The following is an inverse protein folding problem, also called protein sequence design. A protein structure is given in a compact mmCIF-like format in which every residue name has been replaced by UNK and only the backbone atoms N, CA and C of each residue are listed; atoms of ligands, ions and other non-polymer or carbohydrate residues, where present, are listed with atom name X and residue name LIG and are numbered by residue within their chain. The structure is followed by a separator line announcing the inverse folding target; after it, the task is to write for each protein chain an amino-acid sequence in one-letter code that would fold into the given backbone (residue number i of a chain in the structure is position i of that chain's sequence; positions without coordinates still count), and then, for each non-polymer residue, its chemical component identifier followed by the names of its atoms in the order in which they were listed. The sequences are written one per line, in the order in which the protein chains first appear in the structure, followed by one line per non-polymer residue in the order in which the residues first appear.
data_IF_742880855359
#
_entry.id   IF_742880855359
#
_cell.length_a   1.000
_cell.length_b   1.000
_cell.length_c   1.000
_cell.angle_alpha   90.00
_cell.angle_beta   90.00
_cell.angle_gamma   90.00
#
_symmetry.space_group_name_H-M   'P 1'
#
loop_
_entity.id
_entity.type
_entity.pdbx_description
1 polymer ?
#
# COMPACT_ATOMS: atom_id res chain seq x y z
N UNK A 1 18.14 -29.47 18.75
CA UNK A 1 17.25 -28.77 17.63
C UNK A 1 17.56 -29.62 16.81
N UNK A 2 16.15 -30.49 16.57
CA UNK A 2 16.27 -31.70 15.81
C UNK A 2 16.16 -31.26 14.10
N UNK A 3 16.99 -31.41 13.16
CA UNK A 3 16.64 -31.03 12.01
C UNK A 3 15.34 -31.69 11.40
N UNK A 4 14.73 -30.79 10.50
CA UNK A 4 13.77 -31.42 10.49
C UNK A 4 13.76 -32.26 9.48
N UNK A 5 12.96 -33.10 8.99
CA UNK A 5 13.34 -34.90 8.62
C UNK A 5 13.04 -34.45 7.11
N UNK A 6 13.65 -34.66 6.32
CA UNK A 6 13.53 -34.64 5.09
C UNK A 6 12.36 -34.87 4.40
N UNK A 7 10.76 -34.34 4.52
CA UNK A 7 9.85 -34.36 4.08
C UNK A 7 9.69 -34.46 2.44
N UNK A 8 9.20 -36.14 1.59
CA UNK A 8 9.31 -35.99 0.16
C UNK A 8 8.83 -35.05 -0.66
N UNK A 9 9.96 -34.20 -0.93
CA UNK A 9 9.57 -33.76 -2.69
C UNK A 9 8.32 -32.95 -2.89
N UNK A 10 7.73 -32.77 -2.32
CA UNK A 10 6.95 -31.16 -2.64
C UNK A 10 7.28 -30.22 -2.25
N UNK A 11 8.04 -29.43 -3.02
CA UNK A 11 8.27 -28.14 -2.88
C UNK A 11 7.22 -27.00 -2.47
N UNK A 12 6.93 -26.76 -1.34
CA UNK A 12 6.36 -26.11 -0.90
C UNK A 12 6.06 -24.77 -1.63
N UNK A 13 4.71 -24.80 -2.37
CA UNK A 13 4.55 -23.02 -2.86
C UNK A 13 4.14 -22.35 -1.74
N UNK A 14 4.74 -21.14 -2.10
CA UNK A 14 5.16 -20.54 -0.81
C UNK A 14 5.91 -18.53 -1.02
N UNK A 15 6.12 -18.41 -2.61
CA UNK A 15 6.75 -17.15 -2.52
C UNK A 15 6.94 -16.23 -2.00
N UNK A 16 7.31 -15.04 -1.59
CA UNK A 16 7.67 -14.27 -1.57
C UNK A 16 7.18 -13.16 -2.72
N UNK A 17 6.15 -12.55 -2.70
CA UNK A 17 5.20 -11.64 -3.76
C UNK A 17 6.43 -10.51 -4.10
N UNK A 18 6.23 -10.03 -5.66
CA UNK A 18 6.75 -8.89 -5.80
C UNK A 18 6.75 -7.50 -5.27
N UNK A 19 7.76 -6.91 -4.52
CA UNK A 19 7.84 -5.37 -3.72
C UNK A 19 6.93 -4.42 -4.56
N UNK A 20 5.51 -4.66 -4.38
CA UNK A 20 4.83 -3.52 -4.82
C UNK A 20 4.51 -2.29 -4.30
N UNK A 21 5.56 -2.34 -2.89
CA UNK A 21 4.96 -1.09 -2.76
C UNK A 21 6.42 -0.32 -3.30
N UNK A 22 7.67 -0.55 -2.95
CA UNK A 22 8.97 -0.52 -3.66
C UNK A 22 8.47 0.23 -5.18
N UNK A 23 7.95 -0.79 -5.75
CA UNK A 23 7.51 -0.61 -7.26
C UNK A 23 6.29 0.78 -7.38
N UNK A 24 5.27 0.79 -6.90
CA UNK A 24 4.57 1.78 -6.51
C UNK A 24 5.45 3.03 -6.60
N UNK A 25 6.39 2.88 -5.11
CA UNK A 25 7.47 4.13 -4.79
C UNK A 25 8.08 4.63 -6.22
N UNK A 26 8.93 3.36 -6.67
CA UNK A 26 9.91 4.03 -8.22
C UNK A 26 8.85 4.05 -8.89
N UNK A 27 7.67 3.35 -9.36
CA UNK A 27 7.21 4.54 -10.52
C UNK A 27 6.62 6.23 -10.69
N UNK A 28 6.18 5.88 -9.07
CA UNK A 28 5.53 7.34 -8.58
C UNK A 28 6.37 8.89 -9.02
N UNK A 29 8.08 8.13 -8.15
CA UNK A 29 8.96 8.85 -8.20
C UNK A 29 9.21 9.18 -9.35
N UNK A 30 9.68 8.18 -10.42
CA UNK A 30 10.74 8.07 -11.59
C UNK A 30 9.56 8.96 -12.85
N UNK A 31 8.03 8.18 -13.00
CA UNK A 31 7.91 8.86 -13.86
C UNK A 31 6.23 10.20 -13.47
N UNK A 32 6.10 9.76 -12.23
CA UNK A 32 4.69 10.65 -11.64
C UNK A 32 5.56 12.14 -11.11
N UNK A 33 6.62 12.16 -10.99
CA UNK A 33 7.01 13.46 -10.36
C UNK A 33 7.07 14.63 -11.12
N UNK A 34 7.61 14.59 -12.94
CA UNK A 34 7.62 15.54 -13.39
C UNK A 34 6.38 16.24 -13.50
N UNK A 35 5.14 15.55 -13.70
CA UNK A 35 3.63 16.09 -13.71
C UNK A 35 3.18 16.30 -12.32
N UNK A 36 3.37 16.03 -10.89
CA UNK A 36 3.55 16.41 -9.94
C UNK A 36 3.73 18.41 -9.97
N UNK A 37 5.17 18.37 -10.57
CA UNK A 37 5.77 19.36 -10.66
C UNK A 37 4.75 20.38 -11.49
N UNK A 38 4.92 20.37 -12.38
CA UNK A 38 3.71 20.80 -13.18
C UNK A 38 2.50 21.12 -12.89
N UNK A 39 1.75 19.95 -11.81
CA UNK A 39 0.57 20.38 -11.33
C UNK A 39 0.46 21.81 -9.80
N UNK A 40 2.10 21.53 -9.44
CA UNK A 40 2.37 22.18 -8.28
C UNK A 40 2.58 23.29 -8.63
N UNK A 41 2.90 24.14 -9.84
CA UNK A 41 3.02 25.57 -10.28
C UNK A 41 1.29 25.69 -10.95
N UNK A 42 0.61 25.13 -11.58
CA UNK A 42 -0.46 25.14 -11.70
C UNK A 42 -1.30 25.38 -10.52
N UNK A 43 -1.18 25.26 -9.66
CA UNK A 43 -1.59 25.40 -8.27
C UNK A 43 -1.35 26.60 -7.74
N UNK A 44 -0.07 26.89 -7.92
CA UNK A 44 0.80 27.87 -7.10
C UNK A 44 0.05 28.89 -7.89
N UNK A 45 -0.21 29.27 -9.59
CA UNK A 45 -0.46 30.20 -10.11
C UNK A 45 -2.18 30.32 -9.63
N UNK A 46 -2.84 29.34 -9.84
CA UNK A 46 -3.90 29.36 -9.55
C UNK A 46 -4.25 29.71 -7.85
N UNK A 47 -3.62 29.59 -6.81
CA UNK A 47 -3.93 30.13 -5.40
C UNK A 47 -3.16 31.73 -5.14
N UNK A 48 -2.39 32.23 -6.18
CA UNK A 48 -1.66 33.45 -6.10
C UNK A 48 -1.87 34.38 -6.98
N UNK A 49 -2.30 33.85 -8.04
CA UNK A 49 -3.10 35.12 -8.74
C UNK A 49 -4.73 35.45 -8.53
N UNK A 50 -5.47 36.36 -9.07
CA UNK A 50 -6.65 35.79 -9.02
C UNK A 50 -7.15 35.79 -10.44
N UNK A 51 -6.61 35.49 -10.86
CA UNK A 51 -6.89 34.54 -11.68
C UNK A 51 -7.67 34.79 -13.09
N UNK A 52 -7.73 34.09 -14.14
CA UNK A 52 -8.93 34.49 -15.41
C UNK A 52 -10.48 33.52 -14.79
N UNK A 53 -10.66 33.15 -13.38
CA UNK A 53 -11.66 32.75 -12.82
C UNK A 53 -12.29 33.91 -12.21
N UNK A 54 -11.56 34.68 -11.38
CA UNK A 54 -11.91 35.74 -10.59
C UNK A 54 -12.82 36.59 -10.91
N UNK A 55 -12.98 37.09 -12.76
CA UNK A 55 -14.68 37.59 -13.22
C UNK A 55 -15.93 36.47 -13.65
N UNK A 56 -15.05 35.21 -13.59
CA UNK A 56 -16.29 34.17 -14.09
C UNK A 56 -16.68 33.83 -12.76
N UNK A 57 -16.68 33.62 -11.54
CA UNK A 57 -16.72 32.26 -10.00
C UNK A 57 -17.22 33.67 -9.05
N UNK A 58 -17.98 33.87 -8.56
CA UNK A 58 -17.99 34.24 -7.42
C UNK A 58 -17.06 34.04 -5.91
N UNK A 59 -16.94 34.53 -5.26
CA UNK A 59 -15.52 35.17 -3.87
C UNK A 59 -15.95 33.65 -3.38
N UNK A 60 -16.99 32.97 -2.62
CA UNK A 60 -17.31 31.55 -2.65
C UNK A 60 -16.78 30.61 -3.21
N UNK A 61 -17.02 30.29 -4.46
CA UNK A 61 -16.78 28.99 -5.61
C UNK A 61 -15.54 29.56 -5.87
N UNK A 62 -14.54 30.38 -5.54
CA UNK A 62 -13.08 30.55 -5.74
C UNK A 62 -12.81 30.14 -4.58
N UNK A 63 -13.23 30.30 -3.04
CA UNK A 63 -12.90 29.41 -1.72
C UNK A 63 -13.53 27.94 -2.30
N UNK A 64 -14.30 27.75 -2.20
CA UNK A 64 -14.49 26.20 -2.35
C UNK A 64 -13.42 25.78 -3.22
N UNK A 65 -13.05 26.07 -4.44
CA UNK A 65 -12.31 26.04 -5.51
C UNK A 65 -10.61 25.68 -4.98
N UNK A 66 -10.04 26.65 -3.91
CA UNK A 66 -8.58 26.69 -3.39
C UNK A 66 -8.90 25.41 -2.04
N UNK A 67 -9.70 24.89 -1.49
CA UNK A 67 -10.17 24.12 -0.90
C UNK A 67 -10.20 22.83 -1.49
N UNK A 68 -10.21 22.48 -2.78
CA UNK A 68 -10.23 21.05 -3.01
C UNK A 68 -8.60 21.56 -3.71
N UNK A 69 -8.00 22.24 -3.68
CA UNK A 69 -6.74 22.30 -4.51
C UNK A 69 -5.86 21.66 -3.24
N UNK A 70 -6.24 21.76 -1.89
CA UNK A 70 -5.60 20.69 -0.66
C UNK A 70 -6.11 19.30 -0.93
N UNK A 71 -7.32 18.93 -1.01
CA UNK A 71 -7.21 17.49 -1.57
C UNK A 71 -6.22 16.91 -3.06
N UNK A 72 -6.15 17.53 -3.81
CA UNK A 72 -5.06 17.42 -4.94
C UNK A 72 -4.07 17.28 -4.66
N UNK A 73 -3.31 18.41 -3.51
CA UNK A 73 -2.04 17.80 -2.78
C UNK A 73 -1.25 16.38 -2.25
N UNK A 74 -3.07 15.63 -1.95
CA UNK A 74 -2.71 14.38 -1.28
C UNK A 74 -1.45 13.52 -2.67
N UNK A 75 -1.59 13.36 -3.69
CA UNK A 75 -0.32 12.45 -4.50
C UNK A 75 0.95 13.26 -3.97
N UNK A 76 0.91 14.29 -4.41
CA UNK A 76 2.07 14.69 -3.85
C UNK A 76 2.60 14.58 -2.29
N UNK A 77 2.10 14.62 -1.33
CA UNK A 77 2.32 14.71 0.49
C UNK A 77 2.15 13.04 0.63
N UNK A 78 1.44 11.91 -0.01
CA UNK A 78 1.87 11.02 -0.16
C UNK A 78 3.31 10.45 -0.62
N UNK A 79 4.06 10.92 -1.67
CA UNK A 79 5.08 11.13 -1.98
C UNK A 79 6.53 11.87 -1.30
N UNK A 80 6.15 12.92 -1.07
CA UNK A 80 7.14 13.34 0.14
C UNK A 80 7.06 12.43 1.40
N UNK A 81 5.68 12.11 2.23
CA UNK A 81 5.79 10.98 3.18
C UNK A 81 6.45 9.78 2.76
N UNK A 82 6.37 9.08 1.21
CA UNK A 82 7.12 8.55 1.19
C UNK A 82 8.32 8.59 1.37
N UNK A 83 8.94 9.46 0.52
CA UNK A 83 10.71 9.91 0.73
C UNK A 83 11.21 10.30 2.03
N UNK A 84 10.18 10.75 2.66
CA UNK A 84 10.97 11.06 4.39
C UNK A 84 10.59 9.41 5.12
N UNK A 85 9.87 8.51 4.53
CA UNK A 85 9.71 7.57 5.03
C UNK A 85 11.12 6.58 4.90
N UNK A 86 11.52 7.06 3.87
CA UNK A 86 12.95 6.22 3.15
C UNK A 86 14.09 6.84 3.19
N UNK A 87 13.90 8.45 3.79
CA UNK A 87 15.80 9.01 3.75
C UNK A 87 16.25 8.92 4.84
N UNK A 88 15.76 8.96 6.26
CA UNK A 88 15.84 9.10 7.61
C UNK A 88 15.67 7.94 8.49
N UNK A 89 16.31 6.47 8.08
CA UNK A 89 15.38 5.72 8.80
C UNK A 89 16.10 5.39 9.98
N UNK A 90 17.69 6.44 10.07
CA UNK A 90 18.27 6.53 11.69
C UNK A 90 16.97 7.09 12.94
N UNK A 91 16.70 8.44 12.31
CA UNK A 91 15.67 9.43 12.43
C UNK A 91 14.43 9.10 13.46
N UNK A 92 14.17 8.02 12.47
CA UNK A 92 12.89 7.40 13.06
C UNK A 92 13.08 6.15 13.56
N UNK A 93 13.95 5.75 13.66
CA UNK A 93 14.33 4.73 14.74
C UNK A 93 14.16 5.12 16.05
N UNK A 94 15.43 6.33 16.22
CA UNK A 94 15.01 7.13 17.32
C UNK A 94 14.03 7.69 17.47
N UNK A 95 13.07 8.30 17.01
CA UNK A 95 11.82 9.13 17.39
C UNK A 95 10.85 7.68 18.01
N UNK A 96 10.34 6.80 17.45
CA UNK A 96 10.26 5.27 17.64
C UNK A 96 10.80 4.42 19.16
N UNK A 97 11.57 4.76 18.93
CA UNK A 97 11.84 4.45 20.57
C UNK A 97 11.91 5.33 21.69
N UNK A 98 12.23 6.73 21.34
CA UNK A 98 11.71 7.58 22.24
C UNK A 98 10.22 7.60 22.53
N UNK A 99 9.54 7.92 21.39
CA UNK A 99 7.87 7.90 21.66
C UNK A 99 7.25 7.03 22.72
N UNK A 100 7.40 5.47 22.60
CA UNK A 100 6.95 4.21 22.73
C UNK A 100 8.11 3.66 23.87
N UNK A 101 9.52 4.45 24.30
CA UNK A 101 10.33 3.97 25.60
C UNK A 101 10.88 2.03 25.35
N UNK A 102 11.13 2.11 23.94
CA UNK A 102 11.76 0.69 23.62
C UNK A 102 13.03 0.83 23.98
N UNK A 103 13.26 -0.29 25.24
CA UNK A 103 14.13 -0.17 25.29
C UNK A 103 15.62 -1.59 24.68
N UNK A 104 16.60 -2.03 24.29
CA UNK A 104 17.66 -2.98 24.01
C UNK A 104 16.91 -4.28 24.79
N UNK A 105 16.83 -5.57 24.33
CA UNK A 105 16.82 -6.94 25.22
C UNK A 105 18.00 -6.63 26.29
N UNK A 106 17.03 -7.39 27.50
CA UNK A 106 17.40 -7.26 28.40
C UNK A 106 18.08 -9.15 29.13
N UNK A 107 18.91 -9.58 30.03
CA UNK A 107 19.25 -10.39 30.52
C UNK A 107 17.78 -11.97 30.82
N UNK A 108 16.65 -11.21 30.60
CA UNK A 108 15.51 -12.13 30.92
C UNK A 108 15.78 -13.44 29.88
N UNK A 109 15.58 -14.68 30.32
CA UNK A 109 15.77 -15.77 29.71
C UNK A 109 14.31 -15.61 28.50
N UNK A 110 13.29 -15.46 28.63
CA UNK A 110 12.87 -15.33 27.52
C UNK A 110 13.00 -14.53 26.47
N UNK A 111 13.67 -12.73 26.89
CA UNK A 111 13.62 -12.54 25.61
C UNK A 111 15.43 -12.87 24.93
N UNK A 112 15.94 -13.43 25.37
CA UNK A 112 17.27 -13.93 24.87
C UNK A 112 16.62 -15.10 23.66
N UNK A 113 15.51 -16.26 24.37
CA UNK A 113 14.48 -17.25 23.68
C UNK A 113 14.03 -16.59 22.43
N UNK A 114 13.31 -15.35 22.39
CA UNK A 114 12.57 -14.51 21.50
C UNK A 114 13.66 -13.72 20.38
N UNK A 115 14.75 -13.89 20.88
CA UNK A 115 16.06 -12.96 19.97
C UNK A 115 16.81 -14.17 19.46
N UNK A 116 17.35 -14.89 20.32
CA UNK A 116 17.76 -16.27 19.27
C UNK A 116 16.67 -16.97 18.14
N UNK A 117 14.78 -16.99 18.10
CA UNK A 117 14.24 -17.28 16.89
C UNK A 117 14.27 -16.46 15.94
N UNK A 118 15.01 -14.96 16.23
CA UNK A 118 14.70 -13.81 15.33
C UNK A 118 15.88 -13.86 14.49
N UNK A 119 17.07 -14.25 15.18
CA UNK A 119 18.49 -14.37 14.47
C UNK A 119 18.60 -15.89 13.45
N UNK A 120 18.01 -16.94 13.77
CA UNK A 120 17.13 -17.96 13.13
C UNK A 120 17.24 -17.46 11.66
N UNK A 121 16.26 -16.44 11.63
CA UNK A 121 15.26 -16.12 10.15
C UNK A 121 15.65 -14.79 9.73
N UNK A 122 16.12 -13.91 10.51
CA UNK A 122 16.65 -12.65 10.15
C UNK A 122 17.83 -12.35 10.71
N UNK A 123 19.11 -12.66 10.92
CA UNK A 123 20.53 -12.39 11.88
C UNK A 123 20.35 -10.62 11.50
N UNK A 124 20.75 -10.39 12.30
CA UNK A 124 21.31 -9.19 12.34
C UNK A 124 20.02 -7.95 12.86
N UNK A 125 18.60 -8.83 12.72
CA UNK A 125 17.58 -7.92 13.15
C UNK A 125 17.82 -8.02 15.06
N UNK A 126 17.60 -6.58 15.58
CA UNK A 126 17.32 -6.43 16.69
C UNK A 126 16.16 -6.72 17.72
N UNK A 127 15.67 -7.49 18.78
CA UNK A 127 14.64 -6.79 19.69
C UNK A 127 14.55 -5.53 20.62
N UNK A 128 13.07 -4.86 20.40
CA UNK A 128 13.46 -3.92 21.49
C UNK A 128 12.04 -4.10 22.28
N UNK A 129 12.29 -3.99 23.58
CA UNK A 129 10.89 -4.06 24.21
C UNK A 129 10.61 -2.52 24.79
N UNK A 130 9.20 -2.61 24.68
CA UNK A 130 8.22 -1.77 25.39
C UNK A 130 7.62 -1.69 26.31
N UNK A 131 7.07 -1.05 27.46
CA UNK A 131 6.27 -1.19 28.48
C UNK A 131 4.70 -0.78 28.15
N UNK A 132 4.20 -0.20 26.98
CA UNK A 132 3.07 0.13 26.86
C UNK A 132 2.74 -0.28 25.65
N UNK A 133 1.13 -0.52 25.86
CA UNK A 133 0.73 -0.18 23.98
C UNK A 133 -0.21 -2.09 23.68
N UNK A 134 -1.20 -1.53 23.06
CA UNK A 134 -2.32 -3.21 22.42
C UNK A 134 -1.28 -3.44 21.11
N UNK A 135 -0.41 -3.30 20.77
CA UNK A 135 0.12 -4.02 19.75
C UNK A 135 1.02 -5.35 20.38
N UNK A 136 1.07 -6.06 19.66
CA UNK A 136 2.16 -7.33 19.94
C UNK A 136 3.62 -7.41 19.37
N UNK A 137 3.57 -7.05 18.29
CA UNK A 137 5.02 -6.42 18.06
C UNK A 137 4.55 -5.55 16.52
N UNK A 138 5.46 -5.13 15.99
CA UNK A 138 5.84 -4.04 14.86
C UNK A 138 7.67 -4.08 14.33
N UNK A 139 7.98 -4.93 13.36
CA UNK A 139 8.92 -3.89 12.73
C UNK A 139 9.32 -2.70 12.40
N UNK A 140 10.64 -1.89 12.38
CA UNK A 140 11.16 -0.74 11.95
C UNK A 140 12.42 -0.48 11.52
N UNK A 141 13.24 0.60 10.77
CA UNK A 141 13.89 0.22 9.85
C UNK A 141 15.37 1.24 11.56
N UNK A 142 16.17 0.69 11.60
CA UNK A 142 17.57 1.25 12.40
C UNK A 142 18.66 1.77 11.33
N UNK A 143 18.19 1.71 10.58
CA UNK A 143 18.82 2.19 9.13
C UNK A 143 18.79 1.42 7.99
N UNK A 144 19.00 1.85 6.38
CA UNK A 144 18.48 1.37 5.52
C UNK A 144 18.00 -0.04 5.49
N UNK A 145 19.40 -1.07 5.72
CA UNK A 145 19.52 -2.14 5.40
C UNK A 145 19.52 -2.96 7.10
N UNK A 146 19.32 -2.15 8.06
CA UNK A 146 19.15 -2.34 9.44
C UNK A 146 17.56 -2.29 9.86
N UNK A 147 17.29 -3.46 10.52
CA UNK A 147 15.69 -3.47 10.98
C UNK A 147 15.81 -3.67 12.64
N UNK A 148 14.71 -3.29 13.36
CA UNK A 148 14.28 -3.65 14.78
C UNK A 148 12.81 -4.00 14.66
N UNK A 149 12.45 -5.26 15.54
CA UNK A 149 11.21 -5.29 15.73
C UNK A 149 10.96 -4.69 17.51
N UNK A 150 9.83 -4.20 17.62
CA UNK A 150 9.61 -3.16 18.21
C UNK A 150 8.80 -4.71 19.21
N UNK A 151 8.51 -5.51 20.41
CA UNK A 151 8.14 -5.87 21.31
C UNK A 151 7.31 -5.36 22.16
N UNK A 152 6.04 -5.94 22.58
CA UNK A 152 5.08 -5.32 23.35
C UNK A 152 4.73 -6.43 24.57
N UNK A 153 4.38 -5.74 25.91
CA UNK A 153 3.97 -6.76 26.65
C UNK A 153 2.94 -7.90 26.44
N UNK A 154 1.76 -7.74 25.73
CA UNK A 154 1.21 -8.42 25.20
C UNK A 154 1.85 -10.18 24.44
N UNK A 155 2.67 -9.86 24.01
CA UNK A 155 3.51 -10.78 22.73
C UNK A 155 4.37 -11.40 23.65
N UNK A 156 5.00 -10.96 24.87
CA UNK A 156 5.55 -11.64 25.89
C UNK A 156 4.60 -12.34 26.67
N UNK A 157 3.34 -12.00 26.69
CA UNK A 157 2.86 -13.74 28.11
C UNK A 157 2.60 -14.11 26.94
N UNK A 158 2.06 -13.83 25.35
CA UNK A 158 1.68 -15.14 24.58
C UNK A 158 2.58 -15.58 24.33
N UNK A 159 4.21 -15.59 24.22
CA UNK A 159 5.55 -16.32 24.13
C UNK A 159 5.67 -17.02 25.49
N UNK A 160 5.21 -16.79 26.71
CA UNK A 160 5.32 -17.53 27.82
C UNK A 160 4.15 -18.25 28.61
N UNK A 161 3.17 -18.56 27.30
CA UNK A 161 1.81 -19.17 27.78
C UNK A 161 1.72 -21.02 26.94
N UNK A 162 0.95 -21.15 27.16
CA UNK A 162 0.38 -22.88 26.31
C UNK A 162 1.15 -22.71 24.63
N UNK A 163 1.77 -23.93 24.70
CA UNK A 163 2.32 -24.62 23.25
C UNK A 163 1.97 -23.73 22.00
N UNK A 164 0.63 -23.53 22.00
CA UNK A 164 -0.37 -22.93 20.87
C UNK A 164 -0.92 -21.53 20.81
N UNK A 165 -0.21 -20.84 22.08
CA UNK A 165 -0.09 -19.50 21.97
C UNK A 165 1.51 -19.00 21.81
N UNK A 166 2.32 -19.67 22.19
CA UNK A 166 3.68 -19.73 21.94
C UNK A 166 3.95 -19.56 20.72
N UNK A 167 2.88 -20.95 19.78
CA UNK A 167 3.20 -20.55 18.55
C UNK A 167 2.50 -19.47 17.51
N UNK A 168 1.56 -19.06 17.98
CA UNK A 168 1.17 -17.72 17.45
C UNK A 168 1.85 -16.40 17.57
N UNK A 169 2.42 -16.61 19.45
CA UNK A 169 3.56 -15.29 19.41
C UNK A 169 4.61 -15.79 18.49
N UNK A 170 5.14 -16.82 18.06
CA UNK A 170 5.99 -16.80 16.96
C UNK A 170 5.77 -16.48 15.57
N UNK A 171 4.22 -17.29 15.04
CA UNK A 171 3.60 -16.68 13.66
C UNK A 171 3.94 -14.60 13.89
N UNK A 172 3.37 -14.28 15.07
CA UNK A 172 3.59 -12.41 14.92
C UNK A 172 5.12 -12.21 14.52
N UNK A 173 5.91 -12.91 14.96
CA UNK A 173 7.27 -12.63 14.78
C UNK A 173 7.79 -12.54 13.33
N UNK A 174 7.67 -14.20 13.10
CA UNK A 174 7.36 -14.47 11.44
C UNK A 174 7.29 -13.26 10.47
N UNK A 175 5.83 -13.38 10.64
CA UNK A 175 5.04 -12.12 10.50
C UNK A 175 5.98 -10.53 9.96
N UNK A 176 6.32 -10.27 11.40
CA UNK A 176 7.50 -9.09 11.40
C UNK A 176 8.74 -9.53 10.23
N UNK A 177 9.24 -10.71 10.54
CA UNK A 177 10.64 -11.33 9.91
C UNK A 177 10.27 -10.88 8.33
N UNK A 178 9.16 -11.25 8.25
CA UNK A 178 8.90 -11.73 6.51
C UNK A 178 9.27 -9.78 5.97
N UNK A 179 8.26 -8.90 6.46
CA UNK A 179 8.70 -7.40 6.04
C UNK A 179 9.99 -7.03 6.23
N UNK A 180 10.85 -7.59 6.84
CA UNK A 180 12.36 -7.16 7.11
C UNK A 180 12.90 -8.01 5.39
N UNK A 181 12.82 -9.04 5.34
CA UNK A 181 13.02 -9.85 4.09
C UNK A 181 12.66 -9.36 2.74
N UNK A 182 11.53 -9.04 2.55
CA UNK A 182 10.69 -8.07 1.66
C UNK A 182 11.33 -7.13 1.82
N UNK A 183 11.97 -6.19 2.40
CA UNK A 183 12.22 -4.90 2.16
C UNK A 183 11.26 -3.78 2.55
N UNK A 184 10.03 -4.08 3.05
CA UNK A 184 9.01 -2.98 3.19
C UNK A 184 9.25 -2.42 4.48
N UNK A 185 10.06 -2.86 5.32
CA UNK A 185 10.03 -2.04 6.99
C UNK A 185 10.59 -0.60 6.66
N UNK A 186 11.62 -0.16 5.58
CA UNK A 186 11.74 1.38 5.52
C UNK A 186 10.38 2.41 5.11
N UNK A 187 9.45 1.23 3.95
CA UNK A 187 8.63 2.07 3.61
C UNK A 187 7.05 1.71 4.72
N UNK A 188 6.61 0.67 5.78
CA UNK A 188 6.06 0.42 6.21
C UNK A 188 6.19 0.12 7.60
N UNK A 189 7.35 0.35 8.04
CA UNK A 189 7.50 -0.13 9.55
C UNK A 189 6.92 0.62 10.74
N UNK A 190 7.08 0.52 11.98
CA UNK A 190 6.22 1.49 12.97
C UNK A 190 7.33 2.52 12.56
N UNK A 191 6.16 3.96 13.08
CA UNK A 191 6.74 5.25 12.40
C UNK A 191 6.84 5.61 11.25
N UNK A 192 5.97 4.99 10.03
CA UNK A 192 6.42 5.46 9.00
C UNK A 192 5.52 6.46 8.58
N UNK A 193 6.00 8.09 8.05
CA UNK A 193 4.83 8.91 7.64
C UNK A 193 3.73 8.68 6.50
N UNK A 194 4.69 8.20 5.97
CA UNK A 194 3.28 7.32 4.67
C UNK A 194 1.95 6.45 5.30
N UNK A 195 2.54 5.83 5.95
CA UNK A 195 1.54 4.90 6.61
C UNK A 195 0.72 5.64 7.20
N UNK A 196 1.05 6.50 8.27
CA UNK A 196 0.46 7.65 8.87
C UNK A 196 -0.94 8.59 7.95
N UNK A 197 -0.01 8.87 7.00
CA UNK A 197 -1.09 9.84 6.13
C UNK A 197 -2.13 9.07 5.17
N UNK A 198 -1.65 8.03 4.54
CA UNK A 198 -2.84 7.16 4.19
C UNK A 198 -3.99 6.79 5.52
N UNK A 199 -3.58 6.44 6.67
CA UNK A 199 -4.94 6.63 7.60
C UNK A 199 -5.42 8.02 8.10
N UNK A 200 -4.65 9.07 7.80
CA UNK A 200 -5.49 9.97 8.38
C UNK A 200 -5.94 10.72 6.94
N UNK A 201 -5.63 10.38 5.85
CA UNK A 201 -6.27 10.64 4.91
C UNK A 201 -7.91 10.98 4.54
N UNK A 202 -8.58 9.79 4.79
CA UNK A 202 -9.63 9.57 4.95
C UNK A 202 -10.76 10.82 5.08
N UNK A 203 -10.26 10.44 6.73
CA UNK A 203 -11.13 11.97 7.82
C UNK A 203 -10.62 13.51 7.09
N UNK A 204 -9.50 13.72 6.66
CA UNK A 204 -9.01 15.15 6.26
C UNK A 204 -9.66 14.93 4.58
N UNK A 205 -9.85 14.31 4.14
CA UNK A 205 -10.68 14.21 3.18
C UNK A 205 -12.33 14.71 3.23
N UNK A 206 -12.33 13.80 3.92
CA UNK A 206 -14.15 14.23 4.33
C UNK A 206 -14.52 15.62 4.62
N UNK A 207 -13.23 16.11 5.70
CA UNK A 207 -13.64 17.71 6.73
C UNK A 207 -13.08 18.74 5.41
N UNK A 208 -12.30 18.28 4.63
CA UNK A 208 -12.05 19.58 4.19
C UNK A 208 -12.20 19.45 2.52
N UNK A 209 -12.67 18.21 2.01
CA UNK A 209 -12.79 17.81 0.67
C UNK A 209 -14.58 18.21 0.80
N UNK A 210 -15.10 16.87 1.17
CA UNK A 210 -16.18 16.41 0.95
C UNK A 210 -17.99 17.22 1.63
N UNK A 211 -17.12 17.53 2.86
CA UNK A 211 -18.23 18.35 3.72
C UNK A 211 -18.01 19.96 3.36
N UNK A 212 -17.28 20.69 3.00
CA UNK A 212 -17.56 22.01 2.58
C UNK A 212 -18.35 22.04 1.16
N UNK A 213 -18.01 20.65 0.26
CA UNK A 213 -19.28 20.86 -1.31
C UNK A 213 -20.21 20.70 -0.46
N UNK A 214 -20.70 19.91 0.48
CA UNK A 214 -22.35 19.45 0.86
C UNK A 214 -22.57 20.66 1.37
N UNK A 215 -22.37 21.53 2.30
CA UNK A 215 -22.53 22.14 3.20
C UNK A 215 -22.82 23.81 2.07
N UNK A 216 -22.07 23.95 1.13
CA UNK A 216 -22.45 24.89 -0.23
C UNK A 216 -23.67 24.32 -1.26
N UNK A 217 -23.76 22.63 -1.19
CA UNK A 217 -25.08 22.84 -1.79
C UNK A 217 -26.18 22.89 -0.84
N UNK A 218 -25.77 22.30 0.39
CA UNK A 218 -27.16 22.86 1.18
C UNK A 218 -27.45 24.45 1.14
N UNK A 219 -26.45 25.46 1.24
CA UNK A 219 -26.82 26.64 1.20
C UNK A 219 -27.11 27.60 0.36
N UNK A 220 -26.79 26.79 -0.85
CA UNK A 220 -26.88 27.44 -1.95
C UNK A 220 -26.28 26.76 -3.55
N UNK A 221 -27.72 25.88 -3.39
CA UNK A 221 -28.49 24.95 -4.35
C UNK A 221 -28.21 25.65 -5.74
N UNK A 222 -28.60 26.82 -6.05
CA UNK A 222 -28.75 27.59 -7.63
C UNK A 222 -27.39 28.60 -8.23
N UNK A 223 -26.42 27.69 -6.74
CA UNK A 223 -25.33 29.03 -6.80
C UNK A 223 -24.06 27.64 -7.66
N UNK A 224 -24.51 26.99 -7.92
CA UNK A 224 -23.01 26.24 -8.34
C UNK A 224 -23.54 25.54 -9.72
N UNK A 225 -22.85 26.75 -10.43
CA UNK A 225 -23.05 26.26 -12.32
C UNK A 225 -22.31 25.11 -12.55
N UNK A 226 -23.47 24.49 -13.65
CA UNK A 226 -23.13 23.30 -14.06
C UNK A 226 -22.21 22.43 -14.07
N UNK A 227 -20.99 23.56 -14.91
CA UNK A 227 -19.53 23.37 -14.51
C UNK A 227 -18.68 22.92 -13.41
N UNK A 228 -19.04 24.02 -12.29
CA UNK A 228 -18.64 23.55 -10.92
C UNK A 228 -18.91 22.51 -10.17
N UNK A 229 -20.19 22.06 -11.00
CA UNK A 229 -20.58 20.85 -10.56
C UNK A 229 -19.94 19.73 -11.10
N UNK A 230 -19.52 19.67 -12.32
CA UNK A 230 -19.11 18.71 -12.83
C UNK A 230 -17.49 18.68 -12.33
N UNK A 231 -16.96 19.60 -12.02
CA UNK A 231 -15.49 19.78 -11.39
C UNK A 231 -15.62 19.25 -10.04
N UNK A 232 -16.79 19.62 -9.07
CA UNK A 232 -16.78 18.89 -8.00
C UNK A 232 -16.76 17.53 -7.69
N UNK A 233 -17.40 16.54 -9.09
CA UNK A 233 -17.64 15.25 -8.80
C UNK A 233 -16.11 14.81 -9.02
N UNK A 234 -15.49 15.79 -9.92
CA UNK A 234 -14.03 15.20 -10.39
C UNK A 234 -13.41 14.94 -9.36
N UNK A 235 -12.98 16.23 -8.85
CA UNK A 235 -12.29 16.37 -8.01
C UNK A 235 -12.50 15.58 -6.72
N UNK A 236 -13.56 15.49 -6.14
CA UNK A 236 -13.95 14.97 -5.10
C UNK A 236 -13.82 13.14 -5.11
N UNK A 237 -13.78 12.80 -5.96
CA UNK A 237 -13.28 11.30 -6.73
C UNK A 237 -12.18 11.38 -6.90
N UNK A 238 -11.49 12.07 -6.79
CA UNK A 238 -9.87 11.87 -7.19
C UNK A 238 -9.38 11.31 -5.97
N UNK A 239 -9.49 11.34 -4.78
CA UNK A 239 -8.43 10.90 -3.63
C UNK A 239 -8.81 9.36 -3.75
N UNK A 240 -10.14 8.70 -3.94
CA UNK A 240 -10.33 7.34 -3.94
C UNK A 240 -9.70 6.43 -5.36
N UNK A 241 -9.31 7.40 -6.21
CA UNK A 241 -8.64 6.76 -7.38
C UNK A 241 -7.30 6.81 -7.02
N UNK A 242 -6.67 8.16 -6.48
CA UNK A 242 -5.29 8.07 -6.04
C UNK A 242 -4.58 7.19 -4.74
N UNK A 243 -5.88 6.60 -4.11
CA UNK A 243 -5.58 5.63 -2.90
C UNK A 243 -5.86 4.41 -3.45
N UNK A 244 -6.15 4.08 -4.19
CA UNK A 244 -6.13 2.76 -4.90
C UNK A 244 -5.01 1.92 -4.46
N UNK A 245 -3.86 2.52 -5.64
CA UNK A 245 -2.49 1.74 -5.86
C UNK A 245 -1.38 1.59 -4.42
N UNK A 246 -1.98 2.77 -3.47
CA UNK A 246 -0.65 2.57 -2.50
C UNK A 246 -1.75 1.39 -1.46
N UNK A 247 -2.72 1.73 -1.20
CA UNK A 247 -3.85 0.58 -0.58
C UNK A 247 -3.61 -0.69 -0.88
N UNK A 248 -3.47 -0.51 -1.90
CA UNK A 248 -3.15 -2.58 -2.46
C UNK A 248 -1.60 -3.05 -2.44
N UNK A 249 -0.53 -1.62 -2.57
CA UNK A 249 0.48 -2.02 -2.38
C UNK A 249 0.68 -2.76 -0.87
N UNK A 250 0.27 -2.05 0.03
CA UNK A 250 -0.05 -2.26 1.44
C UNK A 250 -0.33 -3.24 2.09
N UNK A 251 -1.56 -3.76 1.64
CA UNK A 251 -2.37 -4.82 1.51
C UNK A 251 -1.45 -6.05 0.84
N UNK A 252 -0.83 -5.84 -0.51
CA UNK A 252 0.15 -7.20 -0.70
C UNK A 252 0.96 -6.96 0.03
N UNK A 253 1.68 -6.61 0.47
CA UNK A 253 2.89 -6.46 1.76
C UNK A 253 2.58 -6.84 2.62
N UNK A 254 1.25 -6.76 3.62
CA UNK A 254 0.68 -7.58 4.75
C UNK A 254 0.16 -9.17 4.07
N UNK A 255 -0.21 -9.27 3.06
CA UNK A 255 -0.79 -10.66 2.36
C UNK A 255 0.31 -11.55 2.06
N UNK A 256 1.74 -10.97 1.16
CA UNK A 256 2.74 -11.22 1.53
C UNK A 256 3.08 -12.05 2.94
N UNK A 257 3.47 -11.14 3.78
CA UNK A 257 4.31 -11.20 5.17
C UNK A 257 3.36 -12.38 5.75
N UNK A 258 2.36 -12.65 5.83
CA UNK A 258 1.07 -13.80 6.19
C UNK A 258 1.55 -15.30 5.66
N UNK A 259 2.45 -15.38 4.45
CA UNK A 259 2.83 -16.52 4.33
C UNK A 259 3.78 -16.91 5.08
N UNK A 260 5.13 -16.73 5.60
CA UNK A 260 6.09 -16.87 5.96
C UNK A 260 5.62 -17.69 7.26
N UNK A 261 4.70 -17.31 8.32
CA UNK A 261 4.28 -18.29 9.18
C UNK A 261 3.45 -18.97 9.14
N UNK A 262 2.91 -18.81 8.12
CA UNK A 262 2.05 -20.21 7.69
C UNK A 262 2.85 -21.65 6.99
N UNK A 263 3.83 -21.20 6.13
CA UNK A 263 4.73 -22.13 5.66
C UNK A 263 5.87 -22.66 6.76
N UNK A 264 6.41 -21.88 8.07
CA UNK A 264 7.14 -22.70 9.05
C UNK A 264 6.05 -23.20 10.12
N UNK A 265 5.00 -22.37 10.69
CA UNK A 265 4.20 -22.77 11.62
C UNK A 265 2.79 -23.77 11.18
N UNK A 266 2.62 -23.17 10.06
CA UNK A 266 0.98 -24.02 9.88
C UNK A 266 0.23 -22.64 9.89
N UNK A 267 -1.29 -23.05 9.27
CA UNK A 267 -2.45 -21.72 8.97
C UNK A 267 -2.90 -21.40 10.55
N UNK A 268 -2.95 -22.53 11.00
CA UNK A 268 -3.56 -22.13 12.70
C UNK A 268 -2.77 -21.40 13.77
N UNK A 269 -1.02 -21.29 13.68
CA UNK A 269 -0.51 -20.53 14.46
C UNK A 269 -0.70 -19.19 13.48
N UNK A 270 -0.99 -18.65 12.36
CA UNK A 270 -1.99 -17.40 12.15
C UNK A 270 -3.06 -17.23 12.65
N UNK A 271 -3.66 -17.88 11.93
CA UNK A 271 -5.29 -17.87 12.57
C UNK A 271 -5.51 -17.70 14.04
N UNK A 272 -4.93 -18.50 14.75
CA UNK A 272 -5.01 -17.97 16.61
C UNK A 272 -4.06 -16.60 16.90
N UNK A 273 -2.93 -16.14 15.93
CA UNK A 273 -2.23 -15.27 16.04
C UNK A 273 -3.44 -13.45 15.52
N UNK A 274 -4.31 -13.94 14.63
CA UNK A 274 -5.27 -13.00 14.25
C UNK A 274 -6.58 -12.81 14.99
N UNK A 275 -6.46 -13.89 16.09
CA UNK A 275 -7.81 -13.84 16.58
C UNK A 275 -8.03 -12.88 17.46
N UNK A 276 -6.95 -12.12 18.35
CA UNK A 276 -7.12 -11.43 19.56
C UNK A 276 -7.29 -9.96 18.51
N UNK A 277 -8.49 -9.30 18.21
CA UNK A 277 -8.58 -7.96 18.19
C UNK A 277 -10.06 -7.91 17.62
N UNK A 278 -10.76 -6.98 18.07
CA UNK A 278 -11.81 -6.39 17.58
C UNK A 278 -12.20 -5.84 16.73
N UNK A 279 -13.33 -5.52 16.05
CA UNK A 279 -13.54 -5.24 14.52
C UNK A 279 -12.64 -3.74 14.37
N UNK A 280 -11.85 -3.91 13.42
CA UNK A 280 -10.79 -3.07 13.31
C UNK A 280 -10.96 -2.18 12.90
N UNK A 281 -11.14 -0.59 13.30
CA UNK A 281 -11.69 0.85 13.10
C UNK A 281 -11.42 0.87 11.41
N UNK A 282 -12.79 1.24 10.94
CA UNK A 282 -12.66 1.32 9.26
C UNK A 282 -11.13 2.06 8.68
N UNK A 283 -10.45 3.53 9.49
CA UNK A 283 -9.30 3.66 9.50
C UNK A 283 -8.27 2.55 9.39
N UNK A 284 -8.15 1.43 9.77
CA UNK A 284 -6.97 0.47 9.72
C UNK A 284 -7.12 -0.24 8.72
N UNK A 285 -8.34 -0.40 7.59
CA UNK A 285 -8.30 -0.89 6.55
C UNK A 285 -8.05 -0.30 5.26
N UNK A 286 -7.30 0.68 5.37
CA UNK A 286 -6.63 1.31 4.53
C UNK A 286 -5.02 1.18 4.36
N UNK A 287 -4.83 0.33 5.38
CA UNK A 287 -3.04 0.15 5.89
C UNK A 287 -2.91 -1.71 5.79
N UNK A 288 -4.52 -2.37 6.40
CA UNK A 288 -4.19 -3.96 6.45
C UNK A 288 -5.60 -4.38 6.06
N UNK A 289 -5.64 -5.56 5.54
CA UNK A 289 -6.59 -6.15 4.62
C UNK A 289 -7.66 -6.60 6.30
N UNK A 290 -8.54 -6.85 5.94
CA UNK A 290 -9.64 -7.54 6.80
C UNK A 290 -9.17 -9.04 6.92
N UNK A 291 -8.93 -9.40 8.34
CA UNK A 291 -8.43 -10.54 8.99
C UNK A 291 -8.63 -11.60 8.03
N UNK A 292 -10.60 -11.74 7.67
CA UNK A 292 -10.98 -13.35 6.88
C UNK A 292 -10.01 -13.08 5.58
N UNK A 293 -9.66 -11.54 5.18
CA UNK A 293 -8.84 -11.81 3.42
C UNK A 293 -7.31 -12.27 4.34
N UNK A 294 -6.76 -11.89 4.97
CA UNK A 294 -5.92 -12.24 5.63
C UNK A 294 -5.18 -14.04 5.68
N UNK A 295 -6.38 -14.73 6.43
CA UNK A 295 -6.48 -16.11 6.71
C UNK A 295 -6.80 -16.71 5.16
N UNK A 296 -7.03 -16.44 4.34
CA UNK A 296 -7.94 -16.72 3.03
C UNK A 296 -6.20 -16.76 2.37
N UNK A 297 -5.78 -15.92 2.01
CA UNK A 297 -4.84 -15.14 1.15
C UNK A 297 -3.48 -16.04 1.86
N UNK A 298 -2.92 -16.24 2.71
CA UNK A 298 -1.89 -16.38 3.45
C UNK A 298 -1.61 -17.67 3.14
N UNK A 299 -2.46 -19.26 2.71
CA UNK A 299 -2.36 -20.65 2.69
C UNK A 299 -1.59 -20.63 1.05
N UNK A 300 -0.58 -21.22 0.93
CA UNK A 300 0.11 -20.83 0.04
C UNK A 300 -1.13 -22.14 -0.98
N UNK A 301 -0.58 -21.80 -2.56
CA UNK A 301 -1.33 -22.34 -3.62
C UNK A 301 -1.47 -21.56 -4.99
N UNK A 302 -1.39 -22.19 -6.35
CA UNK A 302 -1.00 -22.08 -7.39
C UNK A 302 -1.83 -20.75 -7.46
N UNK A 303 -3.33 -21.06 -7.36
CA UNK A 303 -4.70 -19.83 -7.94
C UNK A 303 -4.37 -19.07 -7.04
N UNK A 304 -4.08 -19.13 -5.45
CA UNK A 304 -4.07 -17.74 -4.66
C UNK A 304 -2.84 -17.37 -4.98
N UNK A 305 -1.90 -17.80 -5.19
CA UNK A 305 -0.87 -16.59 -5.71
C UNK A 305 -1.00 -15.99 -6.59
N UNK A 306 -1.81 -16.20 -7.63
CA UNK A 306 -2.15 -16.15 -8.89
C UNK A 306 -2.90 -14.35 -8.39
N UNK A 307 -4.18 -15.10 -7.84
CA UNK A 307 -4.93 -13.85 -7.25
C UNK A 307 -4.34 -13.14 -6.35
N UNK A 308 -3.26 -13.05 -5.59
CA UNK A 308 -2.60 -12.13 -5.46
C UNK A 308 -1.74 -11.54 -5.95
N UNK A 309 -0.84 -12.29 -7.36
CA UNK A 309 -0.18 -11.18 -7.90
C UNK A 309 -0.91 -10.46 -9.29
N UNK A 310 -1.93 -10.79 -9.74
CA UNK A 310 -3.12 -10.27 -10.19
C UNK A 310 -3.69 -9.17 -9.42
N UNK A 311 -3.88 -8.87 -8.22
CA UNK A 311 -4.32 -7.66 -7.45
C UNK A 311 -3.84 -6.76 -7.83
N UNK A 312 -2.90 -6.45 -7.92
CA UNK A 312 -1.77 -5.15 -8.46
C UNK A 312 -2.34 -4.55 -9.68
N UNK A 313 -2.25 -5.45 -10.73
CA UNK A 313 -2.64 -5.21 -12.42
C UNK A 313 -4.32 -4.75 -12.36
N UNK A 314 -4.62 -5.59 -10.84
CA UNK A 314 -6.34 -5.48 -10.97
C UNK A 314 -6.75 -4.00 -10.47
N UNK A 315 -5.78 -3.17 -9.77
CA UNK A 315 -5.68 -2.28 -8.90
C UNK A 315 -5.60 -0.85 -9.74
N UNK A 316 -5.01 -1.31 -11.06
CA UNK A 316 -4.85 -0.02 -12.25
C UNK A 316 -6.58 -0.04 -13.01
N UNK A 317 -6.58 -1.41 -13.15
CA UNK A 317 -8.26 -1.56 -13.76
C UNK A 317 -9.32 -0.53 -12.97
N UNK A 318 -8.99 -1.30 -11.51
CA UNK A 318 -10.28 -0.39 -11.03
C UNK A 318 -10.29 0.92 -10.95
N UNK A 319 -8.87 1.46 -10.80
CA UNK A 319 -8.28 2.83 -10.96
C UNK A 319 -8.99 3.75 -12.34
N UNK A 320 -8.78 2.79 -13.37
CA UNK A 320 -9.42 3.11 -14.68
C UNK A 320 -10.92 3.30 -14.19
N UNK A 321 -11.20 2.19 -14.10
CA UNK A 321 -12.93 1.91 -13.80
C UNK A 321 -13.51 2.81 -12.98
N UNK A 322 -12.96 3.78 -11.57
CA UNK A 322 -13.21 4.61 -10.47
C UNK A 322 -13.37 6.15 -11.69
N UNK A 323 -12.37 6.02 -12.44
CA UNK A 323 -12.13 7.21 -13.62
C UNK A 323 -13.39 7.56 -14.67
N UNK A 324 -13.77 6.26 -15.05
CA UNK A 324 -14.83 6.43 -16.03
C UNK A 324 -16.34 6.62 -15.16
N UNK A 325 -16.19 5.89 -13.92
CA UNK A 325 -17.50 5.85 -13.30
C UNK A 325 -18.11 7.23 -12.91
N UNK A 326 -16.35 8.39 -13.01
CA UNK A 326 -16.77 9.45 -12.26
C UNK A 326 -16.95 10.69 -13.20
N UNK A 327 -16.29 10.28 -14.58
CA UNK A 327 -16.33 11.08 -15.58
C UNK A 327 -17.54 10.94 -16.34
N UNK A 328 -18.60 10.25 -16.67
CA UNK A 328 -19.77 9.68 -17.26
C UNK A 328 -21.03 10.87 -16.76
N UNK A 329 -20.87 10.58 -15.34
CA UNK A 329 -22.33 12.34 -14.59
C UNK A 329 -21.45 13.17 -14.76
N UNK A 330 -20.03 14.05 -14.89
CA UNK A 330 -19.75 14.71 -14.81
C UNK A 330 -19.61 15.43 -16.53
N UNK A 331 -19.32 14.67 -17.54
CA UNK A 331 -20.35 14.49 -19.16
C UNK A 331 -21.78 14.75 -19.05
N UNK A 332 -22.18 14.16 -18.55
CA UNK A 332 -24.11 14.47 -18.60
C UNK A 332 -24.18 15.87 -17.73
N UNK A 333 -23.55 16.23 -17.06
CA UNK A 333 -23.75 17.18 -16.25
C UNK A 333 -23.29 18.59 -16.85
N UNK A 334 -21.90 18.52 -17.66
CA UNK A 334 -22.31 19.50 -18.92
C UNK A 334 -22.85 19.50 -20.00
N UNK A 335 -24.03 18.59 -19.96
CA UNK A 335 -24.91 18.75 -21.24
C UNK A 335 -24.49 17.80 -22.25
N UNK A 336 -23.62 16.76 -22.55
CA UNK A 336 -22.99 16.38 -23.62
C UNK A 336 -24.12 15.05 -23.81
N UNK A 337 -24.13 14.69 -25.14
CA UNK A 337 -25.20 13.73 -25.65
C UNK A 337 -25.14 12.37 -25.06
N UNK A 338 -25.77 10.98 -25.04
CA UNK A 338 -25.28 10.05 -24.89
C UNK A 338 -23.79 9.65 -25.85
N UNK A 339 -23.93 9.94 -26.82
CA UNK A 339 -22.71 9.71 -28.19
C UNK A 339 -21.66 10.93 -27.53
N UNK A 340 -21.88 11.58 -27.40
CA UNK A 340 -20.93 12.70 -27.08
C UNK A 340 -19.86 11.77 -25.66
N UNK A 341 -20.60 11.43 -24.62
CA UNK A 341 -20.35 10.84 -23.37
C UNK A 341 -19.39 9.82 -23.84
N UNK A 342 -19.88 9.16 -24.32
CA UNK A 342 -19.38 7.69 -24.71
C UNK A 342 -17.93 7.52 -25.47
N UNK A 343 -17.90 8.75 -26.86
CA UNK A 343 -16.50 9.40 -27.01
C UNK A 343 -15.67 9.57 -26.20
N UNK A 344 -16.40 10.77 -25.13
CA UNK A 344 -15.61 11.24 -24.15
C UNK A 344 -14.97 10.39 -22.95
N UNK A 345 -15.89 9.17 -22.49
CA UNK A 345 -14.88 8.22 -21.67
C UNK A 345 -14.13 7.15 -22.85
N UNK A 346 -14.13 6.66 -24.10
CA UNK A 346 -13.37 6.07 -24.91
C UNK A 346 -12.06 6.79 -24.83
N UNK A 347 -12.05 8.15 -25.43
CA UNK A 347 -10.75 9.28 -25.40
C UNK A 347 -9.90 8.87 -24.18
N UNK A 348 -11.17 9.26 -22.75
CA UNK A 348 -10.15 9.09 -21.92
C UNK A 348 -9.55 7.70 -20.79
N UNK A 349 -10.51 6.79 -21.41
CA UNK A 349 -9.77 5.09 -21.14
C UNK A 349 -8.70 5.33 -21.80
N UNK A 350 -8.45 5.65 -23.22
CA UNK A 350 -7.02 5.07 -23.99
C UNK A 350 -6.25 5.92 -23.68
N UNK A 351 -6.47 7.61 -23.45
CA UNK A 351 -5.40 8.35 -22.50
C UNK A 351 -4.90 7.87 -21.83
N UNK A 352 -5.71 7.56 -20.34
CA UNK A 352 -5.09 6.57 -19.11
C UNK A 352 -4.26 5.77 -19.62
N UNK A 353 -4.43 4.68 -20.30
CA UNK A 353 -3.69 3.92 -21.00
C UNK A 353 -2.51 4.28 -21.29
N UNK A 354 -2.66 5.13 -22.09
CA UNK A 354 -1.51 5.75 -22.92
C UNK A 354 -0.32 6.06 -22.09
N UNK A 355 -1.11 6.84 -20.65
CA UNK A 355 0.21 7.71 -19.91
C UNK A 355 0.05 6.30 -18.64
N UNK A 356 -0.16 5.64 -18.52
CA UNK A 356 0.02 3.91 -17.52
C UNK A 356 1.01 3.15 -18.48
N UNK A 357 1.51 3.32 -19.82
CA UNK A 357 2.00 2.24 -20.68
C UNK A 357 3.51 1.56 -19.89
N UNK A 358 4.22 2.90 -19.48
CA UNK A 358 5.57 2.82 -18.95
C UNK A 358 5.39 1.41 -17.66
N UNK A 359 4.55 2.05 -16.45
CA UNK A 359 3.64 1.47 -15.74
C UNK A 359 3.66 0.19 -15.44
N UNK A 360 2.83 -0.11 -16.73
CA UNK A 360 2.47 -1.87 -16.86
C UNK A 360 3.36 -2.53 -17.78
N UNK A 361 4.21 -2.08 -18.51
CA UNK A 361 5.70 -2.57 -19.44
C UNK A 361 6.24 -2.98 -17.83
N UNK A 362 6.41 -2.09 -16.87
CA UNK A 362 7.28 -2.45 -15.75
C UNK A 362 6.55 -3.82 -15.03
N UNK A 363 5.72 -3.62 -14.92
CA UNK A 363 4.73 -4.54 -13.78
C UNK A 363 4.44 -5.69 -15.07
N UNK A 364 5.12 -6.04 -16.19
CA UNK A 364 5.12 -7.38 -17.08
C UNK A 364 6.11 -7.70 -16.56
N UNK A 365 7.67 -6.93 -16.55
CA UNK A 365 8.36 -6.92 -16.76
C UNK A 365 8.89 -7.99 -15.06
N UNK A 366 8.74 -7.05 -14.48
CA UNK A 366 8.98 -7.55 -12.58
C UNK A 366 8.07 -9.10 -12.80
N UNK A 367 6.43 -9.23 -13.42
CA UNK A 367 5.92 -10.49 -13.12
C UNK A 367 6.83 -11.64 -13.78
N UNK A 368 7.82 -11.09 -14.71
CA UNK A 368 8.01 -12.50 -15.99
C UNK A 368 9.52 -12.62 -14.76
N UNK A 369 10.14 -11.61 -14.15
CA UNK A 369 11.70 -11.49 -13.59
C UNK A 369 11.63 -11.89 -12.34
N UNK A 370 10.48 -12.08 -11.54
CA UNK A 370 10.42 -12.07 -10.39
C UNK A 370 10.98 -13.20 -9.51
N UNK A 371 10.28 -14.72 -10.61
CA UNK A 371 10.63 -15.93 -9.87
C UNK A 371 12.85 -15.66 -9.81
N UNK A 372 13.12 -15.18 -10.41
CA UNK A 372 14.92 -15.29 -10.53
C UNK A 372 15.38 -14.21 -9.62
N UNK A 373 14.78 -12.98 -9.35
CA UNK A 373 14.89 -11.79 -8.71
C UNK A 373 14.49 -11.59 -7.13
N UNK A 374 13.74 -12.64 -6.90
CA UNK A 374 13.08 -13.20 -5.32
C UNK A 374 14.51 -13.49 -4.90
N UNK A 375 15.26 -14.13 -4.81
CA UNK A 375 16.56 -14.80 -4.22
C UNK A 375 17.59 -13.43 -4.27
N UNK A 376 17.77 -12.82 -4.98
CA UNK A 376 18.82 -11.58 -5.29
C UNK A 376 18.31 -10.75 -4.49
N UNK A 377 17.11 -10.19 -4.47
CA UNK A 377 16.22 -9.16 -2.99
C UNK A 377 16.35 -9.98 -1.94
N UNK A 378 16.01 -10.89 -1.71
CA UNK A 378 16.06 -11.34 -0.08
C UNK A 378 17.55 -11.13 0.71
N UNK A 379 18.34 -11.56 -0.33
CA UNK A 379 19.71 -11.51 0.02
C UNK A 379 20.17 -10.22 -0.01
N UNK A 380 19.41 -9.27 -0.82
CA UNK A 380 19.78 -7.73 -0.29
C UNK A 380 19.15 -6.98 0.99
N UNK A 381 18.31 -7.42 1.17
CA UNK A 381 17.85 -7.43 2.85
C UNK A 381 18.11 -8.20 3.54
N UNK A 382 18.87 -9.52 3.68
CA UNK A 382 19.32 -9.86 4.88
C UNK A 382 20.25 -11.11 3.85
N UNK A 383 21.34 -10.42 4.10
CA UNK A 383 22.64 -11.53 3.22
C UNK A 383 22.33 -12.96 3.62
N UNK A 384 22.30 -13.27 5.40
CA UNK A 384 22.43 -14.34 5.66
C UNK A 384 21.36 -15.37 5.94
N UNK A 385 20.30 -14.86 5.94
CA UNK A 385 18.73 -15.31 5.44
C UNK A 385 19.24 -16.54 4.63
N UNK A 386 18.15 -17.87 5.22
CA UNK A 386 18.16 -18.97 3.67
C UNK A 386 16.85 -17.85 2.91
N UNK A 387 17.67 -18.73 1.84
CA UNK A 387 16.46 -18.61 0.82
C UNK A 387 15.33 -18.88 1.06
N UNK A 388 14.26 -17.90 0.34
CA UNK A 388 12.71 -18.03 0.49
C UNK A 388 12.79 -19.32 -0.95
N UNK A 389 11.55 -20.03 -1.30
CA UNK A 389 11.59 -20.69 -2.71
C UNK A 389 11.16 -19.51 -3.12
N UNK A 390 11.04 -19.71 -4.63
CA UNK A 390 9.70 -18.86 -5.48
C UNK A 390 8.78 -19.64 -5.65
N UNK A 391 7.67 -19.18 -5.93
CA UNK A 391 6.28 -19.77 -6.36
C UNK A 391 6.60 -20.57 -7.91
N UNK A 392 5.94 -21.04 -8.39
CA UNK A 392 6.11 -21.85 -9.89
C UNK A 392 5.90 -20.88 -10.79
N UNK A 393 7.03 -20.74 -12.00
CA UNK A 393 7.49 -19.43 -12.95
C UNK A 393 6.20 -19.54 -14.08
N UNK A 394 5.35 -20.57 -14.04
CA UNK A 394 3.99 -20.54 -14.56
C UNK A 394 2.68 -19.55 -14.13
N UNK A 395 2.85 -19.28 -13.09
CA UNK A 395 1.65 -18.77 -11.75
C UNK A 395 2.28 -17.45 -12.79
N UNK A 396 3.48 -16.70 -12.44
CA UNK A 396 3.96 -15.30 -12.82
C UNK A 396 3.24 -15.19 -14.40
N UNK A 397 3.58 -15.89 -15.24
CA UNK A 397 3.19 -15.90 -17.05
C UNK A 397 1.55 -15.82 -16.61
N UNK A 398 1.38 -16.36 -16.32
CA UNK A 398 -0.10 -16.04 -15.87
C UNK A 398 -0.92 -14.80 -15.91
N UNK A 399 -0.16 -14.41 -14.66
CA UNK A 399 -0.46 -12.95 -13.90
C UNK A 399 -0.11 -11.90 -14.68
N UNK A 400 1.22 -12.21 -15.76
CA UNK A 400 1.19 -10.97 -16.91
C UNK A 400 0.77 -10.83 -17.98
N UNK A 401 -0.39 -12.11 -18.14
CA UNK A 401 -1.55 -11.98 -19.36
C UNK A 401 -2.13 -10.68 -19.28
N UNK A 402 -2.95 -10.27 -18.04
CA UNK A 402 -3.52 -9.09 -17.31
C UNK A 402 -3.31 -7.62 -18.09
N UNK A 403 -2.01 -7.47 -17.56
CA UNK A 403 -0.82 -6.42 -17.79
C UNK A 403 -0.33 -6.27 -19.27
N UNK A 404 -0.03 -7.53 -19.44
CA UNK A 404 0.05 -7.64 -21.27
C UNK A 404 -0.87 -6.92 -22.34
N UNK A 405 -2.03 -7.70 -21.72
CA UNK A 405 -3.35 -6.95 -22.43
C UNK A 405 -3.46 -5.78 -22.70
N UNK A 406 -3.16 -4.98 -21.36
CA UNK A 406 -3.48 -3.48 -21.03
C UNK A 406 -2.37 -2.85 -21.53
N UNK A 407 -1.46 -3.17 -21.74
CA UNK A 407 0.13 -2.68 -22.61
C UNK A 407 -0.40 -2.84 -24.06
N UNK A 408 -0.73 -3.80 -24.28
CA UNK A 408 -1.22 -3.58 -26.31
C UNK A 408 -2.45 -2.91 -26.55
N UNK A 409 -3.81 -3.27 -25.82
CA UNK A 409 -4.69 -1.97 -25.57
C UNK A 409 -4.23 -0.58 -26.01
N UNK A 410 -3.23 -0.22 -25.28
CA UNK A 410 -2.82 1.18 -24.93
C UNK A 410 -2.41 1.64 -26.21
N UNK A 411 -1.71 0.37 -27.47
CA UNK A 411 -1.24 0.97 -28.49
C UNK A 411 -2.38 1.00 -29.42
N UNK A 412 -3.53 0.25 -29.27
CA UNK A 412 -3.98 0.54 -30.19
C UNK A 412 -5.17 1.99 -30.64
N UNK A 413 -4.91 2.83 -31.79
CA UNK A 413 -5.23 3.91 -31.92
C UNK A 413 -7.15 3.84 -31.08
N UNK A 414 -7.35 5.37 -30.98
CA UNK A 414 -8.80 5.20 -30.57
C UNK A 414 -9.83 5.33 -31.96
N UNK A 415 -10.80 4.87 -32.08
CA UNK A 415 -11.80 4.93 -33.47
C UNK A 415 -11.63 6.55 -33.96
N UNK A 416 -11.49 6.20 -35.15
CA UNK A 416 -11.96 7.22 -35.90
C UNK A 416 -13.42 8.24 -35.58
N UNK A 417 -13.33 9.05 -34.82
CA UNK A 417 -14.85 9.73 -34.44
C UNK A 417 -14.97 11.04 -35.69
#
# INVERSE_FOLDING_TARGET
MTRPAAGTGREVAGGILPPWIWLFFALYLGWGLPGQIDAIRGWIDAFSGDGDYAPLVGRTSLVMLRLLVVVEMLPVALLVAGVLSVAFPGLRARWVEWRLGLRPADDRPVIAEMQRFVDGYAPGTRLRFGLGGGRLARVYPAGWRRARVAVFPALVRMWRGDPADRRAAQAVLLHEIAHVRQGDHPVVGLGSPFVWLIRIWAPVFVLLGLLPILVYFVIAPDALATVVSAQVVLVSTRPLRVLVLPVAALWLSELSADRLPVQILGPDALRRALAPGGAGKLRSLLSHPPAAVRRRASTPGPARTLALLAAWPSAIVLSLLIALATAAPAYLLIGASASGTADGLLKGAHAFLADARLAIAVIVVVLLAWPRLVHAWTRWWVPAAPSLPSDVPAVYRTAAILPAALLIASFVPPPAT
#
